data_IF_139007847895
#
_entry.id   IF_139007847895
#
_cell.length_a   1.000
_cell.length_b   1.000
_cell.length_c   1.000
_cell.angle_alpha   90.00
_cell.angle_beta   90.00
_cell.angle_gamma   90.00
#
_symmetry.space_group_name_H-M   'P 1'
#
loop_
_entity.id
_entity.type
_entity.pdbx_description
1 polymer ?
#
# COMPACT_ATOMS: atom_id res chain seq x y z
N UNK A 1 2.69 5.89 -8.80
CA UNK A 1 2.67 6.54 -7.20
C UNK A 1 4.14 7.13 -7.03
N UNK A 2 4.33 7.56 -5.97
CA UNK A 2 6.07 7.85 -5.56
C UNK A 2 6.24 8.07 -4.12
N UNK A 3 7.02 7.65 -3.40
CA UNK A 3 7.60 8.08 -1.90
C UNK A 3 6.58 9.69 -1.12
N UNK A 4 5.66 9.24 -0.62
CA UNK A 4 5.47 10.72 0.16
C UNK A 4 3.93 10.77 -0.21
N UNK A 5 3.93 10.54 -1.28
CA UNK A 5 2.22 10.56 -1.82
C UNK A 5 1.32 10.64 -0.84
N UNK A 6 0.08 11.41 -0.92
CA UNK A 6 -0.95 11.03 0.31
C UNK A 6 -1.88 9.87 -0.49
N UNK A 7 -2.51 9.27 0.30
CA UNK A 7 -4.07 8.14 -0.72
C UNK A 7 -5.12 8.39 0.86
N UNK A 8 -5.85 8.65 0.42
CA UNK A 8 -7.15 9.13 0.95
C UNK A 8 -8.30 7.81 1.03
N UNK A 9 -8.79 7.18 1.81
CA UNK A 9 -9.81 6.53 2.13
C UNK A 9 -10.79 6.94 2.35
N UNK A 10 -12.24 6.63 1.76
CA UNK A 10 -13.16 7.46 1.85
C UNK A 10 -14.42 6.48 2.03
N UNK A 11 -14.70 6.60 4.32
CA UNK A 11 -15.88 5.54 3.67
C UNK A 11 -16.88 6.11 4.22
N UNK A 12 -18.51 6.07 4.74
CA UNK A 12 -19.43 6.11 5.17
C UNK A 12 -19.08 7.40 6.27
N UNK A 13 -18.84 6.49 6.93
CA UNK A 13 -18.34 7.25 8.32
C UNK A 13 -17.16 8.08 8.39
N UNK A 14 -16.29 8.15 8.35
CA UNK A 14 -14.80 8.45 8.08
C UNK A 14 -14.10 8.43 7.35
N UNK A 15 -12.67 9.43 6.82
CA UNK A 15 -11.89 9.83 5.63
C UNK A 15 -10.67 9.30 6.44
N UNK A 16 -9.96 8.43 5.72
CA UNK A 16 -8.84 8.23 6.40
C UNK A 16 -7.64 8.64 5.64
N UNK A 17 -6.04 9.38 5.97
CA UNK A 17 -4.95 9.98 4.99
C UNK A 17 -4.42 8.54 5.75
N UNK A 18 -3.34 8.42 4.13
CA UNK A 18 -2.20 7.73 4.55
C UNK A 18 -1.12 8.44 3.53
N UNK A 19 0.29 7.99 4.30
CA UNK A 19 1.45 8.55 3.30
C UNK A 19 2.34 7.21 2.70
N UNK A 20 2.18 7.22 1.45
CA UNK A 20 3.32 6.32 1.04
C UNK A 20 4.80 6.34 1.90
N UNK A 21 5.46 5.00 2.13
CA UNK A 21 6.39 5.34 2.45
C UNK A 21 7.56 4.05 1.86
N UNK A 22 7.29 3.24 1.25
CA UNK A 22 7.60 2.08 0.77
C UNK A 22 7.03 1.44 -0.42
N UNK A 23 7.71 1.52 -1.95
CA UNK A 23 7.48 0.38 -3.20
C UNK A 23 8.12 -0.04 -3.38
N UNK A 24 7.53 -1.28 -3.45
CA UNK A 24 8.22 -2.38 -3.71
C UNK A 24 7.80 -3.73 -5.28
N UNK A 25 8.54 -4.05 -5.59
CA UNK A 25 8.04 -5.29 -6.96
C UNK A 25 8.30 -6.50 -6.19
N UNK A 26 7.06 -7.51 -6.41
CA UNK A 26 7.56 -8.74 -5.70
C UNK A 26 7.24 -9.89 -6.70
N UNK A 27 7.41 -10.60 -6.46
CA UNK A 27 6.76 -12.33 -7.84
C UNK A 27 5.71 -12.41 -6.86
N UNK A 28 4.42 -13.13 -7.85
CA UNK A 28 3.20 -13.36 -7.17
C UNK A 28 3.26 -14.19 -6.18
N UNK A 29 4.28 -15.18 -6.16
CA UNK A 29 3.94 -16.02 -4.62
C UNK A 29 4.55 -15.42 -3.28
N UNK A 30 4.97 -14.22 -3.28
CA UNK A 30 5.73 -13.64 -2.25
C UNK A 30 4.28 -13.11 -1.57
N UNK A 31 3.45 -13.95 -0.99
CA UNK A 31 1.99 -13.82 -0.27
C UNK A 31 2.40 -13.13 0.75
N UNK A 32 3.50 -12.99 1.73
CA UNK A 32 3.53 -12.64 2.79
C UNK A 32 3.48 -11.12 3.15
N UNK A 33 3.39 -10.12 1.93
CA UNK A 33 3.65 -8.78 1.57
C UNK A 33 2.01 -8.24 2.07
N UNK A 34 1.14 -9.16 1.76
CA UNK A 34 -0.28 -8.79 2.79
C UNK A 34 -0.93 -9.60 3.68
N UNK A 35 0.04 -9.99 4.44
CA UNK A 35 -0.08 -10.44 5.66
C UNK A 35 -0.32 -9.56 6.55
N UNK A 36 -1.56 -9.60 7.31
CA UNK A 36 -1.55 -9.02 8.74
C UNK A 36 -0.69 -8.65 9.28
N UNK A 37 -0.75 -6.96 9.79
CA UNK A 37 0.92 -6.23 10.90
C UNK A 37 0.26 -5.90 11.75
N UNK A 38 1.36 -6.00 12.63
CA UNK A 38 1.45 -5.15 14.00
C UNK A 38 0.79 -3.69 14.08
N UNK A 39 1.44 -2.99 13.15
CA UNK A 39 1.05 -1.94 12.97
C UNK A 39 -0.20 -1.35 11.98
N UNK A 40 -0.85 -0.57 12.03
CA UNK A 40 -1.55 0.00 10.99
C UNK A 40 -0.57 0.58 9.56
N UNK A 41 -1.63 -0.19 8.77
CA UNK A 41 -0.84 -0.04 7.02
C UNK A 41 -1.47 0.12 6.39
N UNK A 42 -1.71 0.92 4.88
CA UNK A 42 -2.77 0.75 3.97
C UNK A 42 -1.71 0.16 2.80
N UNK A 43 -1.88 -1.29 2.38
CA UNK A 43 -0.89 -1.68 1.72
C UNK A 43 -1.84 -2.08 0.02
N UNK A 44 -1.37 -1.13 -0.85
CA UNK A 44 -1.92 -1.16 -2.05
C UNK A 44 -1.14 -2.74 -2.53
N UNK A 45 -1.91 -3.26 -3.46
CA UNK A 45 -1.60 -4.10 -4.34
C UNK A 45 -2.12 -4.68 -5.67
N UNK A 46 -1.30 -4.72 -6.63
CA UNK A 46 -1.43 -4.37 -8.13
C UNK A 46 -0.86 -5.28 -9.24
N UNK A 47 -1.13 -5.66 -10.39
CA UNK A 47 -0.54 -6.40 -11.54
C UNK A 47 0.91 -5.38 -12.00
N UNK A 48 1.89 -6.03 -11.86
CA UNK A 48 3.39 -5.09 -12.78
C UNK A 48 3.93 -6.14 -13.70
N UNK A 49 4.96 -5.48 -13.92
CA UNK A 49 5.90 -6.61 -15.33
C UNK A 49 5.17 -6.79 -16.04
N UNK A 50 5.71 -7.74 -17.47
CA UNK A 50 5.33 -8.16 -18.71
C UNK A 50 4.34 -8.91 -18.09
N UNK A 51 3.10 -9.56 -18.86
CA UNK A 51 2.33 -10.01 -18.87
C UNK A 51 1.57 -10.89 -16.97
N UNK A 52 1.92 -9.65 -16.13
CA UNK A 52 1.49 -10.09 -14.95
C UNK A 52 2.17 -10.49 -14.19
N UNK A 53 3.34 -10.94 -14.24
CA UNK A 53 4.49 -11.59 -14.00
C UNK A 53 5.14 -11.08 -12.19
N UNK A 54 4.90 -9.75 -11.84
CA UNK A 54 5.23 -9.39 -10.96
C UNK A 54 4.07 -8.49 -10.03
N UNK A 55 3.90 -7.66 -8.96
CA UNK A 55 2.91 -7.23 -8.13
C UNK A 55 3.96 -6.20 -7.78
N UNK A 56 2.99 -5.18 -7.89
CA UNK A 56 3.76 -3.46 -7.73
C UNK A 56 2.66 -3.77 -6.48
N UNK A 57 3.43 -3.37 -5.00
CA UNK A 57 2.91 -3.12 -3.83
C UNK A 57 3.50 -2.03 -3.34
N UNK A 58 2.61 -1.58 -2.47
CA UNK A 58 2.93 0.22 -1.88
C UNK A 58 2.48 0.07 -0.66
N UNK A 59 3.51 0.05 0.74
CA UNK A 59 2.94 0.21 1.70
C UNK A 59 2.84 2.28 2.60
N UNK A 60 1.60 2.10 2.33
CA UNK A 60 1.54 3.71 3.26
C UNK A 60 1.09 3.25 5.15
N UNK A 61 1.48 4.60 5.52
CA UNK A 61 1.43 4.83 7.10
C UNK A 61 0.58 5.54 7.30
N UNK A 62 -0.62 5.60 8.37
CA UNK A 62 -1.15 6.91 9.40
C UNK A 62 -0.67 7.92 9.12
N UNK A 63 -1.04 9.16 7.90
CA UNK A 63 -0.87 10.66 8.41
C UNK A 63 -0.83 11.10 9.81
N UNK A 64 0.08 11.61 10.23
CA UNK A 64 0.28 11.62 12.07
C UNK A 64 -1.03 12.82 11.56
N UNK A 65 -2.17 12.46 12.66
CA UNK A 65 -3.06 13.62 13.01
C UNK A 65 -2.33 14.76 13.51
N UNK A 66 -2.26 16.42 12.82
CA UNK A 66 -1.83 17.62 13.15
C UNK A 66 -2.77 17.84 14.30
#
# INVERSE_FOLDING_TARGET
MTIGQKVYILTEAAWYEYRVEEINEVYPNQTQVIAPTTDERLTLYTCSGFADTKRLIVVAKPALKI
#
